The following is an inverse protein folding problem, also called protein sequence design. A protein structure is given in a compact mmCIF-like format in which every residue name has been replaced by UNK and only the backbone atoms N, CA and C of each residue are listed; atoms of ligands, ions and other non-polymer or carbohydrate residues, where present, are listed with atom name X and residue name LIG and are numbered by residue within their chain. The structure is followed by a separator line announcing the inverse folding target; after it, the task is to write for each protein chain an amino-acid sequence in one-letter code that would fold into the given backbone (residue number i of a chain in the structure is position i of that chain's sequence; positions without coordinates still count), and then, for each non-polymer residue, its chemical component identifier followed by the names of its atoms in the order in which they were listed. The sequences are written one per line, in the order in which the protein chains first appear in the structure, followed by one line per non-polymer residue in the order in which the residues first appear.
data_IF_475343454851
#
_entry.id   IF_475343454851
#
_cell.length_a   1.000
_cell.length_b   1.000
_cell.length_c   1.000
_cell.angle_alpha   90.00
_cell.angle_beta   90.00
_cell.angle_gamma   90.00
#
_symmetry.space_group_name_H-M   'P 1'
#
loop_
_entity.id
_entity.type
_entity.pdbx_description
1 polymer ?
#
# COMPACT_ATOMS: atom_id res chain seq x y z
N UNK A 1 -4.58 -17.69 9.61
CA UNK A 1 -4.28 -16.57 9.54
C UNK A 1 -4.25 -15.33 10.77
N UNK A 2 -3.25 -15.01 11.36
CA UNK A 2 -3.88 -13.46 11.92
C UNK A 2 -4.30 -12.41 11.72
N UNK A 3 -4.91 -11.62 11.71
CA UNK A 3 -5.39 -10.14 11.13
C UNK A 3 -5.64 -9.48 12.23
N UNK A 4 -5.24 -7.90 12.31
CA UNK A 4 -5.23 -6.92 13.63
C UNK A 4 -6.02 -5.90 12.44
N UNK A 5 -6.81 -4.81 12.90
CA UNK A 5 -6.59 -3.74 12.19
C UNK A 5 -6.59 -2.48 12.93
N UNK A 6 -5.83 -1.57 11.76
CA UNK A 6 -5.34 -0.26 12.58
C UNK A 6 -6.41 0.61 12.65
N UNK A 7 -6.37 1.59 14.03
CA UNK A 7 -7.63 2.57 14.28
C UNK A 7 -7.18 4.23 14.18
N UNK A 8 -8.15 4.76 13.77
CA UNK A 8 -7.68 6.17 13.36
C UNK A 8 -7.04 7.21 14.30
N UNK A 9 -6.44 6.57 15.19
CA UNK A 9 -6.50 7.14 16.38
C UNK A 9 -4.84 6.94 16.55
N UNK A 10 -4.41 6.26 15.76
CA UNK A 10 -2.83 5.79 15.60
C UNK A 10 -2.46 4.24 15.88
N UNK A 11 -1.61 3.42 15.18
CA UNK A 11 -1.87 2.22 14.87
C UNK A 11 -0.10 2.05 15.44
N UNK A 12 0.51 1.10 16.39
CA UNK A 12 1.71 0.61 16.91
C UNK A 12 2.09 -0.82 17.21
N UNK A 13 3.16 -0.92 16.28
CA UNK A 13 3.37 -2.52 15.84
C UNK A 13 3.93 -3.23 17.40
N UNK A 14 3.81 -3.74 17.87
CA UNK A 14 3.95 -4.47 19.16
C UNK A 14 4.48 -6.12 19.05
N UNK A 15 5.19 -6.17 19.87
CA UNK A 15 5.54 -7.86 20.17
C UNK A 15 4.63 -8.69 20.01
N UNK A 16 3.27 -8.86 19.98
CA UNK A 16 2.25 -9.79 20.18
C UNK A 16 1.86 -10.28 18.66
N UNK A 17 2.10 -8.62 17.83
CA UNK A 17 1.95 -8.78 16.22
C UNK A 17 3.51 -9.73 15.90
N UNK A 18 4.56 -9.29 16.37
CA UNK A 18 6.23 -9.39 15.51
C UNK A 18 5.93 -10.82 15.95
N UNK A 19 5.57 -11.21 17.30
CA UNK A 19 5.33 -12.85 17.55
C UNK A 19 4.66 -13.98 16.51
N UNK A 20 3.78 -13.46 16.25
CA UNK A 20 2.37 -14.09 14.95
C UNK A 20 3.11 -14.20 13.80
N UNK A 21 4.19 -12.84 13.87
CA UNK A 21 4.78 -12.56 12.26
C UNK A 21 5.57 -14.09 12.04
N UNK A 22 6.57 -14.07 12.99
CA UNK A 22 7.62 -15.19 12.79
C UNK A 22 7.30 -15.86 13.02
N UNK A 23 6.21 -16.55 13.85
CA UNK A 23 5.19 -17.92 13.54
C UNK A 23 4.85 -18.57 12.51
N UNK A 24 3.86 -17.34 11.75
CA UNK A 24 2.86 -17.84 10.44
C UNK A 24 3.64 -17.38 9.37
N UNK A 25 4.68 -16.62 9.44
CA UNK A 25 5.42 -15.93 8.39
C UNK A 25 4.91 -14.55 7.70
N UNK A 26 3.57 -14.42 8.47
CA UNK A 26 3.20 -12.99 7.82
C UNK A 26 1.58 -13.02 8.55
N UNK A 27 1.21 -11.97 8.61
CA UNK A 27 0.38 -11.56 9.46
C UNK A 27 -0.49 -10.08 8.32
N UNK A 28 -1.53 -10.07 8.80
CA UNK A 28 -2.49 -9.05 7.82
C UNK A 28 -3.10 -8.11 8.78
N UNK A 29 -2.50 -6.49 8.31
CA UNK A 29 -3.35 -5.26 9.08
C UNK A 29 -4.11 -4.49 8.18
N UNK A 30 -5.47 -4.74 8.52
CA UNK A 30 -6.97 -3.84 8.03
C UNK A 30 -6.10 -2.61 8.04
N UNK A 31 -7.05 -1.63 7.52
CA UNK A 31 -6.86 -0.29 7.23
C UNK A 31 -5.63 0.09 7.65
N UNK A 32 -4.34 -0.01 7.70
CA UNK A 32 -3.21 0.30 7.75
C UNK A 32 -3.08 1.49 6.98
N UNK A 33 -3.42 2.47 5.65
CA UNK A 33 -4.18 2.97 5.23
C UNK A 33 -5.64 3.10 5.52
N UNK A 34 -6.13 4.31 5.88
CA UNK A 34 -7.34 4.84 6.49
C UNK A 34 -8.06 5.25 4.81
N UNK A 35 -9.40 5.65 4.48
CA UNK A 35 -10.23 5.62 3.45
C UNK A 35 -9.58 7.09 3.05
N UNK A 36 -9.12 8.00 3.76
CA UNK A 36 -8.95 9.20 3.02
C UNK A 36 -7.46 8.88 2.33
N UNK A 37 -6.66 8.88 3.41
CA UNK A 37 -5.19 8.19 2.63
C UNK A 37 -5.14 7.23 1.61
N UNK A 38 -5.91 6.40 0.79
CA UNK A 38 -6.52 6.03 0.03
C UNK A 38 -6.75 6.89 -0.83
N UNK A 39 -7.67 7.86 -0.71
CA UNK A 39 -8.36 8.24 -1.73
C UNK A 39 -7.45 9.24 -2.15
N UNK A 40 -6.12 10.10 -0.94
CA UNK A 40 -5.50 10.57 -1.70
C UNK A 40 -4.49 10.14 -2.33
N UNK A 41 -3.61 8.80 -2.35
CA UNK A 41 -3.03 8.41 -2.74
C UNK A 41 -3.52 8.02 -4.86
N UNK A 42 -5.26 7.52 -4.56
CA UNK A 42 -5.39 7.73 -5.65
C UNK A 42 -5.39 8.63 -6.53
N UNK A 43 -5.93 9.57 -6.07
CA UNK A 43 -5.98 11.11 -6.59
C UNK A 43 -4.71 11.48 -7.26
N UNK A 44 -3.88 11.16 -6.79
CA UNK A 44 -2.32 11.92 -7.11
C UNK A 44 -1.70 10.64 -8.14
N UNK A 45 -2.01 9.43 -8.32
CA UNK A 45 -2.01 8.67 -9.38
C UNK A 45 -2.53 8.69 -10.42
N UNK A 46 -4.13 9.33 -10.56
CA UNK A 46 -4.77 9.70 -11.28
C UNK A 46 -4.81 10.80 -11.78
N UNK A 47 -3.94 11.80 -11.25
CA UNK A 47 -3.34 13.82 -11.62
C UNK A 47 -2.11 13.39 -12.24
N UNK A 48 -1.19 12.25 -11.77
CA UNK A 48 0.20 12.35 -12.44
C UNK A 48 0.39 12.04 -13.95
N UNK A 49 0.59 13.33 -14.90
CA UNK A 49 1.40 12.76 -16.14
C UNK A 49 2.29 11.64 -16.58
N UNK A 50 3.27 11.51 -15.14
CA UNK A 50 4.65 10.52 -15.62
C UNK A 50 3.62 8.84 -15.26
N UNK A 51 2.69 9.07 -14.06
CA UNK A 51 2.12 8.16 -14.10
C UNK A 51 1.28 7.16 -15.17
N UNK A 52 0.62 8.40 -16.09
CA UNK A 52 -0.81 8.04 -16.59
C UNK A 52 0.19 7.66 -17.88
N UNK A 53 1.43 8.34 -18.37
CA UNK A 53 2.29 8.06 -19.58
C UNK A 53 2.99 6.57 -19.80
N UNK A 54 3.39 6.07 -18.36
CA UNK A 54 4.04 4.80 -18.43
C UNK A 54 2.87 3.50 -18.18
N UNK A 55 1.41 4.41 -17.89
CA UNK A 55 0.84 2.99 -18.11
C UNK A 55 -0.04 2.20 -18.89
N UNK A 56 0.20 1.09 -19.58
CA UNK A 56 -0.48 0.48 -20.07
C UNK A 56 -2.04 -0.33 -19.62
N UNK A 57 -2.88 -0.43 -20.26
CA UNK A 57 -4.42 -1.17 -20.10
C UNK A 57 -4.44 -2.76 -20.07
N UNK A 58 -4.26 -3.37 -19.40
CA UNK A 58 -4.78 -4.73 -19.14
C UNK A 58 -6.06 -4.75 -19.16
N UNK A 59 -6.89 -5.57 -20.55
CA UNK A 59 -7.61 -5.80 -20.30
C UNK A 59 -8.33 -7.17 -19.59
N UNK A 60 -9.53 -7.52 -18.88
CA UNK A 60 -9.58 -8.87 -18.19
C UNK A 60 -10.75 -9.48 -19.37
N UNK A 61 -10.52 -10.60 -19.34
CA UNK A 61 -11.99 -11.49 -20.14
C UNK A 61 -13.37 -10.98 -19.87
N UNK A 62 -13.65 -10.36 -19.00
CA UNK A 62 -14.86 -9.84 -18.63
C UNK A 62 -15.86 -8.14 -19.11
N UNK A 63 -14.33 -7.16 -20.19
CA UNK A 63 -14.04 -6.17 -20.23
C UNK A 63 -13.86 -4.95 -19.68
N UNK A 64 -13.54 -5.74 -18.45
CA UNK A 64 -12.79 -4.41 -17.55
C UNK A 64 -11.27 -3.97 -17.51
N UNK A 65 -10.83 -3.13 -17.18
CA UNK A 65 -9.69 -2.73 -18.05
C UNK A 65 -8.98 -2.17 -16.45
N UNK A 66 -7.62 -2.95 -15.84
CA UNK A 66 -6.72 -2.69 -15.29
C UNK A 66 -5.51 -1.59 -15.60
N UNK A 67 -5.29 -0.66 -15.18
CA UNK A 67 -3.84 0.53 -15.56
C UNK A 67 -2.75 -0.29 -15.06
N UNK A 68 -1.59 -0.73 -15.47
CA UNK A 68 -0.64 -1.18 -15.15
C UNK A 68 0.28 -0.21 -15.63
N UNK A 69 1.78 0.24 -14.28
CA UNK A 69 2.76 0.44 -14.54
C UNK A 69 4.04 -0.49 -14.44
N UNK A 70 5.50 -0.60 -15.31
CA UNK A 70 5.86 -1.30 -14.57
C UNK A 70 6.89 -0.27 -13.52
N UNK A 71 7.34 -0.90 -12.76
CA UNK A 71 8.39 -0.46 -11.59
C UNK A 71 9.72 0.11 -11.81
N UNK A 72 10.08 0.31 -12.80
CA UNK A 72 11.40 0.92 -13.63
C UNK A 72 12.12 2.33 -13.05
N UNK A 73 10.37 3.29 -13.33
CA UNK A 73 10.87 4.74 -13.12
C UNK A 73 10.04 5.42 -11.45
N UNK A 74 9.31 4.28 -10.84
CA UNK A 74 8.39 4.68 -9.63
C UNK A 74 9.27 5.00 -8.23
N UNK A 75 10.62 5.21 -8.20
CA UNK A 75 10.94 5.03 -7.35
C UNK A 75 11.10 6.80 -6.50
N UNK A 76 10.26 7.71 -7.25
CA UNK A 76 10.09 8.94 -6.44
C UNK A 76 8.59 9.74 -6.56
N UNK A 77 8.15 8.75 -6.91
CA UNK A 77 6.40 8.70 -7.16
C UNK A 77 6.22 8.46 -5.69
N UNK A 78 4.42 8.63 -5.98
CA UNK A 78 3.27 8.47 -4.54
C UNK A 78 3.39 7.15 -4.22
N UNK A 79 3.57 6.30 -4.77
CA UNK A 79 3.83 4.22 -4.91
C UNK A 79 5.09 4.17 -3.96
N UNK A 80 6.06 4.84 -4.20
CA UNK A 80 7.76 4.55 -3.32
C UNK A 80 7.79 4.95 -2.64
N UNK A 81 7.05 6.49 -2.33
CA UNK A 81 6.59 7.33 -0.65
C UNK A 81 6.01 6.35 0.15
N UNK A 82 5.47 5.90 -0.86
CA UNK A 82 4.51 5.36 0.22
C UNK A 82 4.98 4.11 1.07
N UNK A 83 5.60 3.55 0.22
CA UNK A 83 6.38 2.36 1.15
C UNK A 83 7.38 2.49 1.85
N UNK A 84 7.64 3.95 1.93
CA UNK A 84 8.98 4.54 3.15
C UNK A 84 8.33 5.59 4.05
N UNK A 85 6.98 5.73 3.94
CA UNK A 85 6.53 6.36 4.98
C UNK A 85 6.14 5.91 6.58
N UNK A 86 6.10 6.99 7.11
CA UNK A 86 6.62 6.35 8.62
C UNK A 86 5.68 5.36 9.18
N UNK A 87 4.43 5.70 8.65
CA UNK A 87 3.18 4.37 8.60
C UNK A 87 3.46 3.39 8.89
N UNK A 88 3.86 3.21 7.41
CA UNK A 88 4.25 1.92 6.44
C UNK A 88 5.91 1.57 7.47
N UNK A 89 6.78 1.99 7.53
CA UNK A 89 7.93 1.52 8.12
C UNK A 89 8.54 1.26 9.72
N UNK A 90 7.44 1.94 9.82
CA UNK A 90 7.43 1.69 11.71
C UNK A 90 6.45 0.36 11.95
N UNK A 91 5.85 -0.48 11.31
CA UNK A 91 5.63 -1.17 11.33
C UNK A 91 6.28 -2.66 10.61
N UNK A 92 7.15 -2.30 9.84
CA UNK A 92 8.20 -3.23 9.22
C UNK A 92 9.75 -3.20 9.95
N UNK A 93 10.02 -2.15 10.56
CA UNK A 93 11.30 -2.16 10.89
C UNK A 93 11.70 -2.50 12.47
N UNK A 94 10.74 -3.18 13.00
CA UNK A 94 10.27 -3.84 14.46
C UNK A 94 10.89 -4.36 14.88
#
# INVERSE_FOLDING_TARGET
MTEYSCSPSGFVFDEGMKKDFLESGYIMIRNLLDEEEVSKIRQSLETSEDFQENAFGVADENGKASKLVIWKHPGNDVTGMLGRCEKVVSTCEK
#
